data_IF_489966867426
#
_entry.id   IF_489966867426
#
_cell.length_a   1.000
_cell.length_b   1.000
_cell.length_c   1.000
_cell.angle_alpha   90.00
_cell.angle_beta   90.00
_cell.angle_gamma   90.00
#
_symmetry.space_group_name_H-M   'P 1'
#
loop_
_entity.id
_entity.type
_entity.pdbx_description
1 polymer ?
#
# COMPACT_ATOMS: atom_id res chain seq x y z
N UNK A 1 17.07 13.05 -11.72
CA UNK A 1 16.31 12.07 -11.46
C UNK A 1 14.98 12.10 -12.42
N UNK A 2 14.24 12.47 -12.83
CA UNK A 2 12.94 12.52 -13.81
C UNK A 2 13.87 12.37 -14.93
N UNK A 3 14.54 12.60 -15.61
CA UNK A 3 15.58 12.11 -16.80
C UNK A 3 16.07 10.65 -16.87
N UNK A 4 16.43 10.07 -15.23
CA UNK A 4 16.58 9.16 -15.07
C UNK A 4 15.81 7.91 -15.31
N UNK A 5 14.61 8.49 -14.72
CA UNK A 5 13.36 7.32 -15.14
C UNK A 5 13.02 6.72 -16.54
N UNK A 6 12.86 8.03 -17.13
CA UNK A 6 13.12 8.30 -18.99
C UNK A 6 14.14 7.69 -19.85
N UNK A 7 15.02 7.52 -19.09
CA UNK A 7 16.55 6.73 -19.86
C UNK A 7 16.74 5.31 -18.91
N UNK A 8 15.81 4.33 -18.01
CA UNK A 8 15.44 3.50 -18.24
C UNK A 8 14.85 2.47 -19.50
N UNK A 9 15.75 2.70 -20.84
CA UNK A 9 14.79 2.01 -21.49
C UNK A 9 13.96 1.03 -21.67
N UNK A 10 13.18 0.82 -22.78
CA UNK A 10 11.87 -0.32 -22.17
C UNK A 10 12.35 -1.56 -22.08
N UNK A 11 12.82 -1.84 -20.70
CA UNK A 11 12.99 -3.17 -20.92
C UNK A 11 12.10 -4.16 -21.38
N UNK A 12 12.14 -5.30 -21.18
CA UNK A 12 11.69 -6.40 -21.45
C UNK A 12 10.15 -6.62 -20.65
N UNK A 13 9.15 -6.79 -20.68
CA UNK A 13 8.09 -6.60 -20.01
C UNK A 13 8.41 -7.35 -18.70
N UNK A 14 9.07 -8.49 -18.54
CA UNK A 14 9.95 -9.52 -17.44
C UNK A 14 10.97 -8.84 -16.48
N UNK A 15 11.50 -7.34 -17.08
CA UNK A 15 12.13 -6.91 -16.01
C UNK A 15 11.48 -5.70 -15.34
N UNK A 16 10.31 -5.73 -15.37
CA UNK A 16 8.75 -4.96 -14.38
C UNK A 16 8.04 -5.68 -13.80
N UNK A 17 7.72 -6.57 -14.26
CA UNK A 17 6.65 -7.82 -13.37
C UNK A 17 5.96 -7.46 -12.21
N UNK A 18 7.41 -7.26 -11.14
CA UNK A 18 7.27 -6.69 -9.75
C UNK A 18 6.47 -5.37 -9.85
N UNK A 19 6.82 -4.27 -10.31
CA UNK A 19 6.44 -3.06 -10.62
C UNK A 19 4.99 -3.04 -11.26
N UNK A 20 4.49 -4.23 -12.11
CA UNK A 20 3.41 -3.75 -12.35
C UNK A 20 2.43 -4.84 -11.82
N UNK A 21 2.95 -5.88 -11.26
CA UNK A 21 2.09 -7.10 -9.79
C UNK A 21 1.67 -6.05 -9.03
N UNK A 22 2.35 -5.19 -8.16
CA UNK A 22 2.36 -3.63 -7.37
C UNK A 22 1.46 -3.19 -7.88
N UNK A 23 1.42 -2.24 -8.74
CA UNK A 23 0.66 -1.41 -9.78
C UNK A 23 -0.76 -2.26 -9.43
N UNK A 24 -1.02 -3.31 -10.18
CA UNK A 24 -2.20 -4.05 -10.03
C UNK A 24 -2.84 -4.67 -8.30
N UNK A 25 -2.28 -5.00 -7.88
CA UNK A 25 -2.64 -5.03 -6.39
C UNK A 25 -3.09 -3.57 -5.73
N UNK A 26 -2.35 -2.68 -6.01
CA UNK A 26 -2.53 -1.15 -5.33
C UNK A 26 -3.92 -0.98 -5.80
N UNK A 27 -4.12 -1.08 -7.27
CA UNK A 27 -5.65 -0.88 -7.77
C UNK A 27 -6.92 -1.80 -7.39
N UNK A 28 -6.07 -3.01 -7.38
CA UNK A 28 -7.05 -4.18 -6.74
C UNK A 28 -7.95 -3.97 -5.45
N UNK A 29 -6.64 -3.33 -4.54
CA UNK A 29 -7.42 -3.05 -3.05
C UNK A 29 -8.22 -1.70 -2.55
N UNK A 30 -8.64 -1.07 -4.21
CA UNK A 30 -10.15 -0.38 -4.41
C UNK A 30 -11.33 -1.45 -4.61
N UNK A 31 -11.22 -1.94 -4.99
CA UNK A 31 -12.21 -3.32 -5.18
C UNK A 31 -12.23 -3.98 -4.10
N UNK A 32 -11.12 -4.32 -3.33
CA UNK A 32 -11.20 -4.88 -2.01
C UNK A 32 -11.79 -4.36 -1.08
N UNK A 33 -11.25 -3.25 -0.75
CA UNK A 33 -11.89 -2.06 0.17
C UNK A 33 -13.74 -2.01 -0.33
N UNK A 34 -13.87 -1.91 -1.69
CA UNK A 34 -15.42 -1.80 -1.69
C UNK A 34 -16.20 -3.22 -1.35
N UNK A 35 -15.63 -4.53 -1.57
CA UNK A 35 -15.73 -5.77 -0.99
C UNK A 35 -15.75 -5.64 0.52
N UNK A 36 -14.88 -5.10 1.01
CA UNK A 36 -15.01 -5.29 2.60
C UNK A 36 -15.85 -4.25 3.12
N UNK A 37 -16.50 -2.86 2.84
CA UNK A 37 -17.58 -2.15 3.09
C UNK A 37 -19.29 -2.80 2.56
N UNK A 38 -18.78 -3.64 1.73
CA UNK A 38 -20.39 -4.58 1.23
C UNK A 38 -20.59 -5.79 2.68
N UNK A 39 -19.47 -6.40 2.43
CA UNK A 39 -19.22 -7.65 3.30
C UNK A 39 -19.54 -7.11 4.98
N UNK A 40 -18.86 -5.68 5.45
CA UNK A 40 -19.76 -4.99 6.63
C UNK A 40 -21.05 -4.09 7.22
N UNK A 41 -21.56 -4.24 5.46
CA UNK A 41 -22.96 -3.71 5.56
C UNK A 41 -22.46 -2.51 5.88
N UNK A 42 -21.56 -1.62 4.89
CA UNK A 42 -21.22 -0.03 5.74
C UNK A 42 -22.46 1.06 4.43
N UNK A 43 -23.56 1.20 5.44
CA UNK A 43 -24.80 2.32 4.85
C UNK A 43 -24.21 3.78 4.88
N UNK A 44 -22.53 3.92 5.34
CA UNK A 44 -22.46 5.50 4.98
C UNK A 44 -21.36 5.41 3.86
N UNK A 45 -21.74 6.04 3.30
CA UNK A 45 -20.95 6.86 1.76
C UNK A 45 -20.00 5.82 0.84
N UNK A 46 -20.85 4.48 0.67
CA UNK A 46 -20.04 3.35 -0.22
C UNK A 46 -20.24 3.29 -1.74
N UNK A 47 -20.38 4.20 -2.05
CA UNK A 47 -20.26 4.85 -3.44
C UNK A 47 -18.95 4.67 -4.07
N UNK A 48 -18.66 4.23 -5.41
CA UNK A 48 -17.51 4.15 -5.72
C UNK A 48 -16.92 5.13 -5.48
N UNK A 49 -17.03 6.47 -6.09
CA UNK A 49 -16.34 7.95 -5.67
C UNK A 49 -15.78 7.79 -4.53
N UNK A 50 -16.74 7.66 -3.32
CA UNK A 50 -15.94 7.94 -1.46
C UNK A 50 -14.89 6.39 -1.56
N UNK A 51 -14.76 5.36 -2.13
CA UNK A 51 -14.28 4.53 -2.39
C UNK A 51 -12.92 4.87 -2.25
N UNK A 52 -12.82 5.69 -3.82
CA UNK A 52 -11.60 5.59 -4.20
C UNK A 52 -10.68 6.67 -3.50
N UNK A 53 -12.16 7.79 -3.18
CA UNK A 53 -11.23 9.17 -2.18
C UNK A 53 -10.81 8.30 -0.83
N UNK A 54 -11.11 7.33 -0.07
CA UNK A 54 -10.71 6.98 1.14
C UNK A 54 -9.47 6.32 0.63
N UNK A 55 -9.62 5.51 -0.56
CA UNK A 55 -8.47 4.68 -0.65
C UNK A 55 -7.27 6.09 -1.09
N UNK A 56 -7.74 7.05 -1.78
CA UNK A 56 -6.42 7.44 -2.13
C UNK A 56 -5.45 8.19 -0.50
N UNK A 57 -6.37 8.89 0.37
CA UNK A 57 -6.28 9.10 1.31
C UNK A 57 -5.00 8.37 2.34
N UNK A 58 -5.49 6.94 2.12
CA UNK A 58 -5.15 5.56 2.78
C UNK A 58 -3.52 5.50 2.10
N UNK A 59 -4.13 5.34 0.80
CA UNK A 59 -1.90 4.94 0.20
C UNK A 59 -1.10 5.95 0.37
N UNK A 60 -2.01 7.33 0.21
CA UNK A 60 -1.16 9.10 0.40
C UNK A 60 -0.50 9.01 1.59
N UNK A 61 -1.37 8.69 3.15
CA UNK A 61 -0.85 8.17 4.37
C UNK A 61 0.11 7.60 4.40
N UNK A 62 -0.12 6.07 3.73
CA UNK A 62 0.97 5.24 3.89
C UNK A 62 1.93 5.38 3.27
N UNK A 63 1.98 5.70 2.22
CA UNK A 63 2.95 6.36 0.86
C UNK A 63 4.15 7.58 1.85
N UNK A 64 3.60 8.60 2.63
CA UNK A 64 4.21 9.56 3.09
C UNK A 64 4.90 8.51 4.68
N UNK A 65 4.36 8.13 5.06
CA UNK A 65 5.30 6.81 6.54
C UNK A 65 6.19 6.12 5.93
N UNK A 66 5.99 5.73 4.85
CA UNK A 66 7.00 4.57 4.21
C UNK A 66 8.39 5.33 3.33
N UNK A 67 7.99 6.52 3.33
CA UNK A 67 8.82 7.52 2.06
C UNK A 67 10.53 7.57 2.85
N UNK A 68 10.43 7.54 3.93
CA UNK A 68 12.02 7.27 4.43
C UNK A 68 12.62 5.83 4.39
N UNK A 69 11.62 4.62 4.37
CA UNK A 69 12.07 3.48 4.01
C UNK A 69 12.48 3.23 2.59
N UNK A 70 11.47 4.17 1.79
CA UNK A 70 11.75 3.78 0.28
C UNK A 70 12.87 4.42 -0.33
N UNK A 71 13.51 5.81 0.36
CA UNK A 71 14.46 6.53 -0.26
C UNK A 71 16.21 5.75 0.28
N UNK A 72 15.48 5.11 1.70
CA UNK A 72 16.69 4.12 2.15
C UNK A 72 16.88 2.96 0.90
N UNK A 73 15.65 2.75 0.31
CA UNK A 73 15.97 1.71 -0.44
C UNK A 73 16.49 1.90 -1.67
N UNK A 74 15.88 3.04 -2.24
CA UNK A 74 17.01 3.94 -3.75
C UNK A 74 18.58 4.25 -3.39
N UNK A 75 18.60 4.25 -2.13
CA UNK A 75 20.11 4.62 -2.18
C UNK A 75 20.94 4.08 -1.86
N UNK A 76 20.23 2.44 -2.09
CA UNK A 76 21.31 1.14 -2.02
C UNK A 76 21.66 0.80 -0.32
N UNK A 77 21.16 1.41 0.39
CA UNK A 77 21.50 1.28 1.83
C UNK A 77 20.83 0.32 2.38
N UNK A 78 20.09 -0.28 1.74
CA UNK A 78 19.47 -2.10 2.21
C UNK A 78 19.75 -2.97 1.55
N UNK A 79 20.62 -3.02 0.47
CA UNK A 79 21.14 -3.98 -0.73
C UNK A 79 22.23 -4.83 0.63
N UNK A 80 23.05 -4.56 1.31
CA UNK A 80 23.81 -5.44 2.31
C UNK A 80 22.71 -6.32 3.75
N UNK A 81 21.31 -5.66 3.67
CA UNK A 81 20.81 -5.94 5.03
C UNK A 81 19.55 -7.07 4.39
N UNK A 82 19.22 -7.58 3.62
CA UNK A 82 18.17 -8.21 2.90
C UNK A 82 17.09 -7.89 3.05
N UNK A 83 16.64 -6.36 3.02
CA UNK A 83 15.58 -5.37 2.79
C UNK A 83 15.71 -4.38 4.34
N UNK A 84 14.72 -3.93 4.35
CA UNK A 84 14.59 -2.96 5.62
C UNK A 84 14.30 -3.92 6.84
N UNK A 85 15.55 -2.92 7.81
CA UNK A 85 15.53 -3.53 9.61
C UNK A 85 13.54 -3.88 10.15
N UNK A 86 13.80 -4.76 10.47
CA UNK A 86 12.17 -4.82 11.30
C UNK A 86 11.42 -3.81 12.25
N UNK A 87 12.83 -3.16 12.86
CA UNK A 87 12.46 -2.39 13.65
C UNK A 87 12.18 -0.98 12.97
N UNK A 88 12.09 -1.26 11.79
CA UNK A 88 11.17 -0.08 11.04
C UNK A 88 10.32 -0.14 9.89
N UNK A 89 9.98 -1.34 10.03
CA UNK A 89 8.77 -1.84 9.40
C UNK A 89 7.76 -1.93 10.29
N UNK A 90 7.61 -2.64 11.24
CA UNK A 90 7.06 -2.87 12.16
C UNK A 90 5.78 -1.45 12.94
N UNK A 91 6.61 -0.80 13.25
CA UNK A 91 6.40 0.85 13.55
C UNK A 91 5.36 1.30 12.49
N UNK A 92 5.67 1.01 11.15
CA UNK A 92 5.37 1.90 9.99
C UNK A 92 3.62 0.73 9.21
N UNK A 93 3.96 -0.72 9.73
CA UNK A 93 2.34 -1.14 9.85
C UNK A 93 1.37 -1.23 10.64
N UNK A 94 1.87 -1.09 11.89
CA UNK A 94 1.33 -0.56 13.16
C UNK A 94 0.66 0.95 12.83
N UNK A 95 1.00 1.99 12.04
CA UNK A 95 0.83 3.40 12.26
C UNK A 95 0.18 3.12 10.96
N UNK A 96 0.44 2.31 9.92
CA UNK A 96 -0.13 2.17 8.06
C UNK A 96 -1.90 1.30 8.77
N UNK A 97 -2.12 0.75 9.55
CA UNK A 97 -3.19 -0.02 9.93
C UNK A 97 -3.92 0.96 11.10
N UNK A 98 -3.34 1.83 12.01
CA UNK A 98 -4.23 2.13 12.55
C UNK A 98 -4.86 3.27 12.13
N UNK A 99 -4.05 4.20 10.96
CA UNK A 99 -4.84 5.49 9.96
C UNK A 99 -5.91 4.79 9.45
N UNK A 100 -5.76 3.30 8.68
CA UNK A 100 -6.58 2.85 7.83
C UNK A 100 -7.74 2.80 8.47
N UNK A 101 -7.40 1.95 9.30
CA UNK A 101 -8.81 1.62 10.77
C UNK A 101 -9.54 3.02 10.96
N UNK A 102 -8.74 4.15 11.29
CA UNK A 102 -9.27 4.97 12.03
C UNK A 102 -10.18 5.73 10.62
N UNK A 103 -9.54 6.32 9.15
CA UNK A 103 -10.11 6.72 8.25
C UNK A 103 -11.27 5.73 7.69
N UNK A 104 -11.34 4.50 7.62
CA UNK A 104 -12.23 3.66 7.00
C UNK A 104 -13.51 3.83 8.20
N UNK A 105 -13.51 4.10 8.95
CA UNK A 105 -14.19 4.27 10.74
C UNK A 105 -14.85 5.89 9.94
N UNK A 106 -14.13 6.50 10.40
CA UNK A 106 -14.47 8.53 9.82
C UNK A 106 -15.25 7.85 8.67
N UNK A 107 -14.81 7.73 7.16
CA UNK A 107 -15.24 8.20 6.22
C UNK A 107 -16.86 7.14 6.12
N UNK A 108 -16.37 5.78 6.35
CA UNK A 108 -17.58 5.02 6.02
C UNK A 108 -18.55 4.33 7.41
N UNK A 109 -18.52 4.94 8.50
CA UNK A 109 -18.99 5.14 9.98
C UNK A 109 -19.59 3.64 10.22
N UNK A 110 -18.47 2.52 9.61
CA UNK A 110 -19.14 1.61 10.06
C UNK A 110 -19.28 0.07 11.14
N UNK A 111 -18.15 1.74 12.29
CA UNK A 111 -17.89 0.91 13.84
C UNK A 111 -16.52 0.16 13.83
N UNK A 112 -16.38 0.84 15.33
CA UNK A 112 -14.74 0.03 14.89
C UNK A 112 -14.55 -1.81 15.09
N UNK A 113 -15.64 -2.44 15.53
CA UNK A 113 -14.67 -3.67 15.00
C UNK A 113 -15.49 -4.16 13.44
N UNK A 114 -15.95 -3.51 13.09
CA UNK A 114 -16.11 -3.53 11.38
C UNK A 114 -14.84 -3.20 10.58
N UNK A 115 -15.07 -1.68 10.92
CA UNK A 115 -13.49 -0.71 10.21
C UNK A 115 -12.39 -1.72 10.29
N UNK A 116 -12.08 -2.53 12.11
CA UNK A 116 -10.65 -3.20 12.07
C UNK A 116 -10.07 -4.65 10.52
N UNK A 117 -12.11 -5.45 10.41
CA UNK A 117 -12.07 -6.22 9.69
C UNK A 117 -11.52 -5.91 7.88
N UNK A 118 -11.97 -4.45 7.53
CA UNK A 118 -11.89 -3.99 6.52
C UNK A 118 -10.68 -3.58 6.30
N UNK A 119 -9.57 -3.21 7.55
CA UNK A 119 -8.28 -2.94 7.74
C UNK A 119 -7.88 -4.12 7.60
N UNK A 120 -7.61 -5.06 7.88
CA UNK A 120 -7.26 -6.48 7.86
C UNK A 120 -7.21 -7.05 6.10
N UNK A 121 -8.28 -6.96 5.52
CA UNK A 121 -8.67 -7.13 4.24
C UNK A 121 -7.84 -6.68 3.10
N UNK A 122 -7.69 -5.34 3.60
CA UNK A 122 -6.91 -4.19 2.98
C UNK A 122 -5.06 -4.64 2.89
N UNK A 123 -4.67 -4.58 4.26
CA UNK A 123 -3.57 -4.52 4.72
C UNK A 123 -2.84 -5.86 4.00
N UNK A 124 -3.12 -6.57 3.73
CA UNK A 124 -2.46 -8.56 3.25
C UNK A 124 -1.96 -8.10 1.88
N UNK A 125 -2.86 -7.77 0.87
CA UNK A 125 -2.24 -7.66 -0.16
C UNK A 125 -1.57 -6.10 -0.60
N UNK A 126 -1.60 -5.47 0.44
CA UNK A 126 -0.48 -4.32 0.31
C UNK A 126 0.87 -4.36 1.24
N UNK A 127 0.68 -5.36 2.06
CA UNK A 127 2.39 -6.10 2.58
C UNK A 127 2.70 -7.02 1.49
N UNK A 128 1.85 -7.63 0.98
CA UNK A 128 2.37 -8.63 -0.18
C UNK A 128 3.08 -7.89 -1.30
N UNK A 129 2.08 -6.52 -1.80
CA UNK A 129 2.56 -5.31 -2.46
C UNK A 129 4.22 -4.91 -2.57
N UNK A 130 4.43 -4.79 -0.90
CA UNK A 130 5.39 -4.33 -0.60
C UNK A 130 6.51 -5.16 -0.72
N UNK A 131 6.28 -5.95 -0.26
CA UNK A 131 6.98 -7.44 -0.32
C UNK A 131 7.99 -7.71 -1.26
N UNK A 132 7.09 -7.74 -2.18
CA UNK A 132 7.41 -8.29 -3.75
C UNK A 132 8.05 -6.48 -4.43
N UNK A 133 8.17 -5.56 -3.88
CA UNK A 133 8.67 -4.03 -4.51
C UNK A 133 9.62 -4.04 -3.57
N UNK A 134 10.13 -4.43 -2.47
CA UNK A 134 11.09 -4.22 -1.74
C UNK A 134 12.46 -5.00 -2.21
N UNK A 135 11.70 -6.79 -2.40
CA UNK A 135 12.66 -7.55 -3.10
C UNK A 135 13.26 -7.47 -4.20
N UNK A 136 12.62 -6.66 -5.33
CA UNK A 136 12.51 -6.20 -6.61
C UNK A 136 13.77 -5.03 -6.60
N UNK A 137 13.56 -3.94 -5.42
CA UNK A 137 14.23 -2.53 -5.36
C UNK A 137 15.68 -3.24 -4.73
N UNK A 138 15.57 -4.67 -4.25
CA UNK A 138 17.39 -5.28 -3.53
C UNK A 138 18.26 -6.03 -4.45
N UNK A 139 17.13 -6.53 -5.70
CA UNK A 139 18.41 -6.67 -6.58
C UNK A 139 18.54 -5.89 -8.06
N UNK A 140 18.42 -4.41 -7.51
CA UNK A 140 18.83 -3.42 -8.41
C UNK A 140 19.83 -2.28 -7.85
#
# INVERSE_FOLDING_TARGET
MLFSILQMGIGWIGDYEEIILSAVLIVGDILLLKLGLFLTKAEYRTKIKWVSISFLIQFGAIFLISSPILVLGFSGALNGLGGPPFQLIIPAIIFSLFLDFNLINVIHRIGLKRAFIVAIIILVPIVFAMFFLIQFLSTL
#
